data_IF_917218913017
#
_entry.id   IF_917218913017
#
_cell.length_a   1.000
_cell.length_b   1.000
_cell.length_c   1.000
_cell.angle_alpha   90.00
_cell.angle_beta   90.00
_cell.angle_gamma   90.00
#
_symmetry.space_group_name_H-M   'P 1'
#
loop_
_entity.id
_entity.type
_entity.pdbx_description
1 polymer ?
#
# COMPACT_ATOMS: atom_id res chain seq x y z
N UNK A 1 -27.89 12.64 -14.76
CA UNK A 1 -27.25 11.23 -15.42
C UNK A 1 -26.25 11.44 -14.12
N UNK A 2 -26.19 10.91 -12.80
CA UNK A 2 -25.04 10.89 -11.95
C UNK A 2 -24.28 9.95 -12.90
N UNK A 3 -22.59 10.48 -12.97
CA UNK A 3 -21.70 9.55 -13.40
C UNK A 3 -21.42 8.41 -12.66
N UNK A 4 -21.44 7.31 -13.13
CA UNK A 4 -21.24 6.30 -12.29
C UNK A 4 -20.00 6.32 -11.10
N UNK A 5 -18.89 7.11 -11.83
CA UNK A 5 -18.11 7.16 -10.67
C UNK A 5 -17.78 7.81 -9.87
N UNK A 6 -19.31 9.52 -10.06
CA UNK A 6 -19.41 10.21 -8.99
C UNK A 6 -20.81 9.21 -8.07
N UNK A 7 -21.46 8.44 -8.53
CA UNK A 7 -22.36 7.68 -7.60
C UNK A 7 -20.99 6.81 -6.94
N UNK A 8 -20.28 6.01 -6.89
CA UNK A 8 -19.56 5.25 -6.63
C UNK A 8 -18.38 6.33 -5.27
N UNK A 9 -17.63 7.93 -5.61
CA UNK A 9 -17.33 8.42 -4.74
C UNK A 9 -18.20 8.82 -3.67
N UNK A 10 -19.75 9.39 -4.03
CA UNK A 10 -20.73 9.86 -3.35
C UNK A 10 -20.78 8.74 -1.84
N UNK A 11 -20.74 7.69 -2.58
CA UNK A 11 -21.68 6.38 -1.61
C UNK A 11 -20.23 6.03 -0.23
N UNK A 12 -18.91 6.23 -1.29
CA UNK A 12 -17.95 5.86 -0.05
C UNK A 12 -17.49 7.17 0.72
N UNK A 13 -18.02 8.53 -0.04
CA UNK A 13 -18.10 9.78 1.10
C UNK A 13 -19.23 9.65 2.01
N UNK A 14 -20.31 8.92 1.72
CA UNK A 14 -21.51 9.18 3.09
C UNK A 14 -20.63 8.01 3.81
N UNK A 15 -20.62 6.53 3.47
CA UNK A 15 -20.03 6.03 4.56
C UNK A 15 -18.72 6.26 5.57
N UNK A 16 -17.72 6.99 4.92
CA UNK A 16 -16.46 7.67 5.53
C UNK A 16 -16.97 8.23 6.81
N UNK A 17 -17.88 9.49 6.68
CA UNK A 17 -18.84 10.51 7.09
C UNK A 17 -19.78 9.53 8.04
N UNK A 18 -20.31 8.88 7.57
CA UNK A 18 -21.39 8.02 9.06
C UNK A 18 -20.27 7.06 9.66
N UNK A 19 -19.19 6.51 9.30
CA UNK A 19 -18.34 5.92 10.06
C UNK A 19 -17.26 6.92 11.40
N UNK A 20 -17.34 7.87 10.86
CA UNK A 20 -16.26 9.42 11.49
C UNK A 20 -17.48 9.66 12.67
N UNK A 21 -18.99 9.90 12.40
CA UNK A 21 -19.89 9.86 13.55
C UNK A 21 -20.34 9.04 14.41
N UNK A 22 -20.34 7.89 13.72
CA UNK A 22 -20.20 6.67 14.78
C UNK A 22 -18.73 6.31 15.45
N UNK A 23 -17.85 6.54 15.28
CA UNK A 23 -16.67 6.60 15.91
C UNK A 23 -16.51 7.54 17.26
N UNK A 24 -17.15 9.06 16.53
CA UNK A 24 -16.98 10.08 17.63
C UNK A 24 -17.94 10.04 18.91
N UNK A 25 -19.53 9.29 17.95
CA UNK A 25 -20.32 9.64 19.39
C UNK A 25 -19.83 7.81 20.47
N UNK A 26 -19.76 7.21 19.59
CA UNK A 26 -19.15 5.87 20.40
C UNK A 26 -18.24 6.17 21.37
N UNK A 27 -17.04 6.76 20.99
CA UNK A 27 -16.04 7.11 21.80
C UNK A 27 -16.50 7.76 23.09
N UNK A 28 -17.41 8.84 22.54
CA UNK A 28 -17.46 9.89 23.53
C UNK A 28 -18.63 9.82 24.48
N UNK A 29 -20.11 8.76 24.21
CA UNK A 29 -20.59 8.46 24.94
C UNK A 29 -21.05 7.21 24.23
N UNK A 30 -20.86 6.01 25.11
CA UNK A 30 -20.84 4.70 24.72
C UNK A 30 -22.10 4.30 25.24
N UNK A 31 -23.19 4.98 25.75
CA UNK A 31 -24.15 4.39 26.61
C UNK A 31 -24.77 3.22 25.89
N UNK A 32 -25.28 4.26 24.60
CA UNK A 32 -26.10 3.39 23.63
C UNK A 32 -25.95 2.51 23.22
N UNK A 33 -24.88 2.32 22.95
CA UNK A 33 -24.28 0.63 22.59
C UNK A 33 -24.38 -0.53 23.60
N UNK A 34 -24.41 -0.01 24.97
CA UNK A 34 -25.35 -0.80 26.57
C UNK A 34 -26.28 -0.54 26.72
N UNK A 35 -27.21 -0.22 26.30
CA UNK A 35 -28.47 0.17 26.15
C UNK A 35 -29.27 -0.46 25.03
N UNK A 36 -28.57 -0.76 24.22
CA UNK A 36 -28.63 -1.75 22.95
C UNK A 36 -29.00 -3.18 23.48
N UNK A 37 -27.90 -3.23 24.86
CA UNK A 37 -27.57 -5.22 25.02
C UNK A 37 -26.23 -5.58 24.31
N UNK A 38 -25.41 -4.90 23.97
CA UNK A 38 -24.37 -5.04 22.54
C UNK A 38 -22.86 -5.51 23.77
N UNK A 39 -23.36 -4.57 25.11
CA UNK A 39 -21.70 -4.31 25.26
C UNK A 39 -22.49 -4.37 26.63
N UNK A 40 -21.27 -4.64 28.39
CA UNK A 40 -21.56 -4.41 29.33
C UNK A 40 -21.05 -3.32 30.32
N UNK A 41 -19.78 -3.38 29.23
CA UNK A 41 -18.83 -1.96 30.32
C UNK A 41 -18.43 -0.45 29.23
N UNK A 42 -18.77 0.48 29.48
CA UNK A 42 -18.43 1.62 28.52
C UNK A 42 -16.71 1.84 28.18
N UNK A 43 -16.34 1.22 29.61
CA UNK A 43 -14.45 1.73 29.68
C UNK A 43 -14.23 0.68 28.63
N UNK A 44 -14.46 -0.62 28.34
CA UNK A 44 -14.00 -1.67 27.25
C UNK A 44 -14.10 -1.52 25.96
N UNK A 45 -15.40 -0.95 25.55
CA UNK A 45 -15.87 0.20 24.62
C UNK A 45 -14.65 1.42 24.23
N UNK A 46 -15.24 2.09 25.04
CA UNK A 46 -13.85 3.29 24.39
C UNK A 46 -12.50 2.22 24.55
N UNK A 47 -12.00 1.84 24.77
CA UNK A 47 -10.54 0.94 25.15
C UNK A 47 -10.49 0.59 23.58
N UNK A 48 -11.56 -0.32 23.29
CA UNK A 48 -11.19 -1.49 22.38
C UNK A 48 -11.96 -0.70 20.61
N UNK A 49 -12.30 0.14 20.60
CA UNK A 49 -12.75 1.71 20.04
C UNK A 49 -11.57 2.25 19.13
N UNK A 50 -11.03 2.64 20.41
CA UNK A 50 -9.42 3.25 20.17
C UNK A 50 -8.27 2.29 20.27
N UNK A 51 -8.55 0.88 20.36
CA UNK A 51 -7.45 0.56 20.63
C UNK A 51 -7.34 -0.51 18.86
N UNK A 52 -8.28 -1.06 18.38
CA UNK A 52 -8.16 -1.33 17.22
C UNK A 52 -7.95 -0.70 16.06
N UNK A 53 -8.36 0.73 15.60
CA UNK A 53 -7.51 1.69 14.84
C UNK A 53 -5.76 1.90 14.82
N UNK A 54 -5.65 2.37 15.84
CA UNK A 54 -4.52 2.32 16.55
C UNK A 54 -3.74 0.99 16.31
N UNK A 55 -3.82 -0.44 16.36
CA UNK A 55 -3.09 -1.35 16.60
C UNK A 55 -3.49 -2.07 15.09
N UNK A 56 -3.74 -1.72 14.61
CA UNK A 56 -4.01 -1.87 12.85
C UNK A 56 -3.11 -0.85 11.80
N UNK A 57 -3.11 0.31 12.14
CA UNK A 57 -1.78 1.50 11.78
C UNK A 57 -0.81 1.00 12.22
N UNK A 58 -0.57 0.48 13.69
CA UNK A 58 0.58 0.47 14.25
C UNK A 58 1.31 -1.11 13.52
N UNK A 59 0.80 -2.01 12.80
CA UNK A 59 1.24 -3.19 12.65
C UNK A 59 0.81 -2.95 10.99
N UNK A 60 0.50 -1.90 10.34
CA UNK A 60 0.77 -1.56 8.85
C UNK A 60 2.25 -0.88 8.78
N UNK A 61 2.43 -0.51 9.74
CA UNK A 61 3.73 0.93 10.07
C UNK A 61 4.92 -0.65 9.97
N UNK A 62 4.37 -1.38 11.46
CA UNK A 62 5.71 -2.73 11.39
C UNK A 62 5.92 -3.85 10.11
N UNK A 63 4.63 -3.91 9.42
CA UNK A 63 5.17 -5.12 8.68
C UNK A 63 5.45 -3.83 6.97
N UNK A 64 5.74 -2.64 6.62
CA UNK A 64 6.51 -1.95 6.01
C UNK A 64 7.76 -2.15 6.64
N UNK A 65 8.17 -1.94 7.67
CA UNK A 65 9.41 -2.36 8.20
C UNK A 65 10.35 -3.15 8.32
N UNK A 66 9.34 -4.18 8.31
CA UNK A 66 9.84 -5.91 8.28
C UNK A 66 9.96 -5.89 6.73
N UNK A 67 9.16 -5.73 6.02
CA UNK A 67 9.72 -5.71 4.22
C UNK A 67 10.72 -5.30 4.07
N UNK A 68 10.93 -3.65 4.76
CA UNK A 68 12.08 -3.29 4.18
C UNK A 68 13.77 -4.00 4.92
N UNK A 69 13.37 -4.20 5.85
CA UNK A 69 14.29 -5.14 6.89
C UNK A 69 14.95 -6.93 5.95
N UNK A 70 13.65 -7.03 5.67
CA UNK A 70 13.87 -7.68 4.93
C UNK A 70 14.35 -8.12 3.74
N UNK A 71 14.34 -7.17 2.77
CA UNK A 71 15.15 -6.60 1.31
C UNK A 71 16.06 -6.55 1.44
N UNK A 72 16.21 -5.66 2.83
CA UNK A 72 17.85 -5.18 3.03
C UNK A 72 19.02 -6.35 3.30
N UNK A 73 18.47 -7.74 4.18
CA UNK A 73 18.86 -8.55 4.85
C UNK A 73 19.07 -9.39 3.63
N UNK A 74 18.09 -9.66 2.28
CA UNK A 74 18.22 -11.06 1.66
C UNK A 74 18.63 -9.92 0.41
N UNK A 75 19.24 -8.91 0.06
CA UNK A 75 19.96 -8.67 -0.95
C UNK A 75 21.75 -8.44 -1.02
N UNK A 76 22.06 -8.96 -1.80
CA UNK A 76 23.01 -9.44 -1.60
C UNK A 76 24.31 -7.94 -2.16
N UNK A 77 25.49 -7.06 -1.14
CA UNK A 77 25.50 -5.67 -2.08
C UNK A 77 25.14 -5.66 -3.11
N UNK A 78 25.02 -4.46 -3.95
CA UNK A 78 25.18 -4.30 -5.45
C UNK A 78 26.39 -4.27 -5.93
N UNK A 79 26.33 -5.55 -7.17
CA UNK A 79 27.52 -5.84 -7.44
C UNK A 79 28.19 -4.36 -8.13
N UNK A 80 29.78 -4.58 -8.35
CA UNK A 80 30.13 -2.71 -8.22
C UNK A 80 29.97 -2.74 -9.93
N UNK A 81 29.53 -1.07 -10.07
CA UNK A 81 29.01 0.00 -10.87
C UNK A 81 29.87 -0.87 -12.37
N UNK A 82 31.21 -0.77 -12.22
CA UNK A 82 32.28 -1.60 -13.71
C UNK A 82 31.51 -2.65 -14.08
N UNK A 83 31.22 -3.95 -13.40
CA UNK A 83 30.36 -4.99 -14.25
C UNK A 83 29.32 -4.91 -14.72
N UNK A 84 28.41 -4.09 -14.31
CA UNK A 84 27.19 -3.53 -14.88
C UNK A 84 26.96 -2.97 -16.40
N UNK A 85 27.96 -2.24 -16.24
CA UNK A 85 28.28 -0.75 -16.98
C UNK A 85 29.00 -1.64 -18.48
N UNK A 86 30.24 -2.25 -17.87
CA UNK A 86 30.52 -3.71 -19.07
C UNK A 86 29.57 -4.16 -19.78
N UNK A 87 28.72 -5.28 -18.76
CA UNK A 87 27.54 -5.66 -19.54
C UNK A 87 27.28 -5.26 -20.31
N UNK A 88 26.29 -4.13 -20.11
CA UNK A 88 25.47 -3.35 -20.64
C UNK A 88 25.94 -2.82 -21.95
N UNK A 89 27.22 -2.16 -22.17
CA UNK A 89 28.05 -1.79 -23.16
C UNK A 89 27.74 -2.58 -23.93
N UNK A 90 28.85 -3.86 -23.51
CA UNK A 90 28.90 -4.92 -24.31
C UNK A 90 27.50 -5.88 -25.34
N UNK A 91 26.13 -5.90 -24.36
CA UNK A 91 25.47 -5.97 -25.34
C UNK A 91 24.61 -4.76 -26.32
N UNK A 92 24.90 -3.52 -26.38
CA UNK A 92 24.67 -2.45 -26.95
C UNK A 92 24.90 -2.51 -27.67
N UNK A 93 26.81 -3.05 -27.58
CA UNK A 93 27.44 -3.19 -29.24
C UNK A 93 26.99 -4.56 -30.04
N UNK A 94 26.84 -5.54 -29.23
CA UNK A 94 26.07 -6.60 -30.11
C UNK A 94 25.00 -6.51 -30.87
N UNK A 95 24.18 -5.35 -29.82
CA UNK A 95 22.63 -5.20 -30.77
C UNK A 95 23.26 -3.94 -31.68
N UNK A 96 23.87 -3.19 -31.90
CA UNK A 96 24.45 -2.76 -33.13
C UNK A 96 25.04 -3.54 -34.63
N UNK A 97 25.83 -4.08 -33.89
CA UNK A 97 26.33 -5.20 -34.76
C UNK A 97 25.09 -5.66 -35.45
N UNK A 98 24.10 -6.34 -34.86
CA UNK A 98 22.84 -7.49 -35.47
C UNK A 98 22.25 -6.89 -36.51
N UNK A 99 22.51 -5.37 -36.25
CA UNK A 99 21.23 -4.15 -36.86
C UNK A 99 22.21 -4.14 -38.53
N UNK A 100 23.52 -3.91 -38.08
CA UNK A 100 24.12 -2.93 -39.03
C UNK A 100 24.17 -4.29 -40.04
N UNK A 101 24.14 -5.66 -39.57
CA UNK A 101 24.60 -7.01 -40.05
C UNK A 101 22.91 -7.25 -40.67
N UNK A 102 21.95 -7.14 -40.46
CA UNK A 102 20.88 -6.97 -40.85
C UNK A 102 20.39 -5.78 -41.70
N UNK A 103 20.70 -4.63 -41.68
CA UNK A 103 20.75 -4.09 -42.44
C UNK A 103 21.31 -4.06 -44.17
N UNK A 104 22.81 -4.47 -44.27
CA UNK A 104 23.74 -5.13 -44.87
C UNK A 104 23.53 -6.19 -45.80
N UNK A 105 22.62 -7.16 -45.37
CA UNK A 105 21.56 -8.57 -45.49
C UNK A 105 20.62 -7.94 -46.95
N UNK A 106 19.69 -7.07 -46.47
CA UNK A 106 19.14 -6.37 -46.77
C UNK A 106 19.18 -5.19 -48.19
N UNK A 107 20.40 -5.12 -48.24
CA UNK A 107 20.55 -4.25 -49.29
C UNK A 107 21.15 -4.61 -50.49
N UNK A 108 21.66 -5.84 -50.09
CA UNK A 108 21.91 -7.02 -51.34
C UNK A 108 21.42 -8.28 -51.99
#
# INVERSE_FOLDING_TARGET
>A
MVSKDQAIGGVIFIVCVLLAILYVVTLFYPQWIIDLGWAKSASAIQFWVVAIPVFIAFVAVMLIGAWIGWTMATTPPPKPIEEITKEIEEEEKRAKEEKAEEAEKAEK
#
